data_IF_437686649106
#
_entry.id   IF_437686649106
#
_cell.length_a   1.000
_cell.length_b   1.000
_cell.length_c   1.000
_cell.angle_alpha   90.00
_cell.angle_beta   90.00
_cell.angle_gamma   90.00
#
_symmetry.space_group_name_H-M   'P 1'
#
loop_
_entity.id
_entity.type
_entity.pdbx_description
1 polymer ?
#
# COMPACT_ATOMS: atom_id res chain seq x y z
N UNK A 1 -8.38 4.12 29.79
CA UNK A 1 -8.16 3.64 28.74
C UNK A 1 -9.59 3.35 28.29
N UNK A 2 -10.33 4.50 27.93
CA UNK A 2 -11.33 4.58 27.12
C UNK A 2 -10.93 4.86 25.44
N UNK A 3 -10.23 5.20 25.12
CA UNK A 3 -9.55 5.87 24.21
C UNK A 3 -9.55 4.69 22.93
N UNK A 4 -8.68 3.36 23.27
CA UNK A 4 -9.04 2.36 21.88
C UNK A 4 -10.23 1.44 21.95
N UNK A 5 -11.25 1.85 22.88
CA UNK A 5 -12.68 0.74 23.36
C UNK A 5 -13.09 1.94 22.01
N UNK A 6 -13.26 3.16 22.39
CA UNK A 6 -13.95 4.22 21.37
C UNK A 6 -13.57 3.90 19.85
N UNK A 7 -12.35 3.94 19.76
CA UNK A 7 -11.46 3.63 18.53
C UNK A 7 -12.03 2.23 17.77
N UNK A 8 -11.93 1.02 18.33
CA UNK A 8 -12.21 -0.22 17.82
C UNK A 8 -13.89 0.07 17.67
N UNK A 9 -14.54 0.28 18.23
CA UNK A 9 -15.95 0.81 17.86
C UNK A 9 -16.83 1.20 16.76
N UNK A 10 -15.39 2.43 16.47
CA UNK A 10 -16.31 3.32 15.38
C UNK A 10 -15.40 2.91 14.53
N UNK A 11 -14.45 1.61 14.59
CA UNK A 11 -13.37 0.97 13.16
C UNK A 11 -14.36 -0.23 13.15
N UNK A 12 -15.15 -0.72 13.49
CA UNK A 12 -16.01 -1.98 13.73
C UNK A 12 -15.20 -3.23 14.39
N UNK A 13 -13.96 -2.92 14.96
CA UNK A 13 -13.06 -3.72 15.40
C UNK A 13 -13.48 -4.28 17.20
N UNK A 14 -12.99 -4.88 17.39
CA UNK A 14 -12.86 -5.51 18.77
C UNK A 14 -11.35 -4.91 19.38
N UNK A 15 -11.32 -4.00 20.74
CA UNK A 15 -10.50 -3.57 21.28
C UNK A 15 -9.32 -4.21 22.17
N UNK A 16 -9.83 -5.68 21.98
CA UNK A 16 -8.67 -6.68 22.36
C UNK A 16 -7.84 -7.19 20.99
N UNK A 17 -8.55 -6.52 20.13
CA UNK A 17 -7.45 -7.17 18.72
C UNK A 17 -6.24 -6.38 18.80
N UNK A 18 -5.03 -7.55 18.70
CA UNK A 18 -4.07 -6.97 18.68
C UNK A 18 -3.85 -5.71 17.25
N UNK A 19 -4.42 -5.98 15.96
CA UNK A 19 -4.07 -5.14 15.41
C UNK A 19 -5.35 -3.68 15.42
N UNK A 20 -6.12 -3.83 16.20
CA UNK A 20 -6.63 -2.55 16.81
C UNK A 20 -6.12 -1.56 17.59
N UNK A 21 -5.71 -2.30 18.39
CA UNK A 21 -4.86 -1.72 19.44
C UNK A 21 -3.37 -0.64 18.92
N UNK A 22 -2.59 -2.06 18.14
CA UNK A 22 -1.38 -1.36 16.64
C UNK A 22 -1.94 -0.20 16.39
N UNK A 23 -3.14 -0.25 15.75
CA UNK A 23 -3.77 0.90 14.25
C UNK A 23 -4.21 2.15 15.67
N UNK A 24 -4.50 1.83 16.66
CA UNK A 24 -5.19 3.20 17.67
C UNK A 24 -3.86 4.15 18.30
N UNK A 25 -2.35 3.04 18.41
CA UNK A 25 -1.30 3.51 18.66
C UNK A 25 -0.54 4.41 18.10
N UNK A 26 -0.80 4.14 16.74
CA UNK A 26 -0.19 4.71 15.28
C UNK A 26 -1.03 5.63 15.43
N UNK A 27 -2.33 6.07 15.26
CA UNK A 27 -2.93 7.22 15.28
C UNK A 27 -2.90 8.08 16.61
N UNK A 28 -2.86 7.35 17.74
CA UNK A 28 -2.37 8.18 19.18
C UNK A 28 -1.10 9.68 18.85
N UNK A 29 -0.05 8.61 18.45
CA UNK A 29 1.18 8.88 17.94
C UNK A 29 1.44 9.94 16.94
N UNK A 30 0.07 10.14 16.08
CA UNK A 30 0.27 10.87 14.87
C UNK A 30 0.96 10.50 13.69
N UNK A 31 1.24 8.79 13.71
CA UNK A 31 1.61 8.12 12.39
C UNK A 31 0.76 8.15 11.53
N UNK A 32 -0.57 8.20 11.67
CA UNK A 32 -2.26 7.58 10.72
C UNK A 32 -3.11 8.86 10.70
N UNK A 33 -3.49 9.13 9.88
CA UNK A 33 -4.74 9.82 9.84
C UNK A 33 -6.48 8.81 10.13
N UNK A 34 -6.21 8.03 10.39
CA UNK A 34 -7.51 6.71 10.25
C UNK A 34 -8.50 7.37 11.13
N UNK A 35 -8.29 7.67 12.33
CA UNK A 35 -9.11 8.50 12.91
C UNK A 35 -9.74 10.26 12.71
N UNK A 36 -10.59 10.20 11.48
CA UNK A 36 -10.29 11.92 11.12
C UNK A 36 -10.68 12.61 12.10
N UNK A 37 -12.15 12.41 12.70
CA UNK A 37 -12.70 13.32 13.60
C UNK A 37 -12.09 13.66 14.74
N UNK A 38 -11.33 13.38 15.14
CA UNK A 38 -10.22 13.05 16.57
C UNK A 38 -8.83 13.72 16.84
N UNK A 39 -8.52 14.41 17.09
CA UNK A 39 -7.12 14.94 17.60
C UNK A 39 -6.65 13.66 18.00
N UNK A 40 -5.07 13.42 17.73
CA UNK A 40 -4.21 12.59 18.59
C UNK A 40 -4.07 13.23 19.81
N UNK A 41 -3.66 12.44 20.37
CA UNK A 41 -2.95 13.08 22.26
C UNK A 41 -1.53 13.01 21.96
N UNK A 42 -1.07 12.62 21.57
CA UNK A 42 0.16 11.97 21.10
C UNK A 42 0.79 12.90 19.80
N UNK A 43 0.38 13.31 18.99
CA UNK A 43 0.54 13.81 17.92
C UNK A 43 1.93 14.20 17.50
N UNK A 44 2.50 14.74 18.49
CA UNK A 44 4.26 15.45 18.05
C UNK A 44 4.74 14.37 17.80
N UNK A 45 5.01 13.15 18.83
CA UNK A 45 5.60 12.48 18.54
C UNK A 45 5.92 11.75 17.33
N UNK A 46 5.46 11.28 16.36
CA UNK A 46 5.62 10.80 15.12
C UNK A 46 6.68 11.90 14.33
N UNK A 47 6.55 13.45 14.37
CA UNK A 47 7.43 13.77 14.18
C UNK A 47 8.66 13.94 14.71
N UNK A 48 8.90 14.13 15.99
CA UNK A 48 10.11 13.69 16.43
C UNK A 48 10.89 12.45 16.46
N UNK A 49 10.19 11.06 16.19
CA UNK A 49 10.69 9.92 15.67
C UNK A 49 11.42 9.97 14.55
N UNK A 50 10.78 10.88 13.67
CA UNK A 50 11.06 10.65 12.35
C UNK A 50 12.44 11.84 12.25
N UNK A 51 12.91 12.52 12.92
CA UNK A 51 14.12 12.96 13.47
C UNK A 51 15.12 12.46 14.44
N UNK A 52 15.06 11.13 14.82
CA UNK A 52 15.88 10.59 15.69
C UNK A 52 16.70 9.96 14.84
N UNK A 53 18.10 9.57 15.38
CA UNK A 53 19.27 9.57 14.41
C UNK A 53 19.55 8.02 14.36
N UNK A 54 19.61 7.40 15.75
CA UNK A 54 19.65 6.13 16.19
C UNK A 54 18.06 5.46 16.92
N UNK A 55 18.42 4.40 16.95
CA UNK A 55 17.07 3.39 17.86
C UNK A 55 17.00 3.76 19.47
N UNK A 56 18.24 4.30 19.89
CA UNK A 56 18.43 4.53 21.46
C UNK A 56 17.75 6.08 21.34
N UNK A 57 17.70 7.17 20.44
CA UNK A 57 17.38 8.29 20.40
C UNK A 57 16.12 7.94 20.09
N UNK A 58 15.11 7.11 19.41
CA UNK A 58 13.84 6.56 19.29
C UNK A 58 13.29 6.03 20.18
N UNK A 59 13.69 5.22 21.06
CA UNK A 59 13.31 5.15 22.33
C UNK A 59 13.14 5.71 23.10
N UNK A 60 14.12 6.98 23.36
CA UNK A 60 14.14 7.85 24.53
C UNK A 60 12.80 8.99 23.79
N UNK A 61 13.04 9.15 22.96
CA UNK A 61 12.05 10.56 22.36
C UNK A 61 10.72 9.77 22.50
N UNK A 62 10.48 8.50 22.39
CA UNK A 62 9.37 7.91 22.92
C UNK A 62 8.93 7.77 24.26
N UNK A 63 9.88 7.09 24.94
CA UNK A 63 9.36 7.61 26.31
C UNK A 63 9.03 9.02 27.15
N UNK A 64 9.84 9.91 26.46
CA UNK A 64 9.66 11.43 27.08
C UNK A 64 8.40 11.84 26.46
N UNK A 65 7.80 11.60 24.99
CA UNK A 65 7.28 12.30 24.43
C UNK A 65 5.68 11.57 24.24
N UNK A 66 5.74 10.02 24.48
CA UNK A 66 4.69 9.46 24.66
C UNK A 66 4.12 8.67 26.02
N UNK A 67 5.36 7.96 26.50
CA UNK A 67 4.81 7.13 27.92
C UNK A 67 5.17 8.25 28.83
N UNK A 68 5.91 9.14 28.83
CA UNK A 68 5.80 10.41 30.09
C UNK A 68 6.37 9.09 31.34
N UNK A 69 6.82 8.05 31.57
CA UNK A 69 7.29 7.50 32.19
C UNK A 69 8.25 8.36 33.62
N UNK A 70 8.70 8.99 33.17
CA UNK A 70 9.87 10.20 34.01
C UNK A 70 11.83 9.23 33.73
N UNK A 71 11.55 8.78 33.01
CA UNK A 71 13.03 8.05 32.71
C UNK A 71 13.35 6.76 33.46
N UNK A 72 12.92 6.20 34.36
CA UNK A 72 12.92 4.89 34.88
C UNK A 72 13.48 3.36 34.01
N UNK A 73 14.59 3.32 33.93
CA UNK A 73 14.79 2.22 32.77
C UNK A 73 15.19 2.75 31.32
N UNK A 74 15.65 4.33 31.06
CA UNK A 74 15.72 4.57 29.62
C UNK A 74 16.77 3.78 29.39
N UNK A 75 17.99 3.99 30.13
CA UNK A 75 19.04 2.99 29.72
C UNK A 75 19.07 1.53 28.98
N UNK A 76 18.23 0.77 30.02
CA UNK A 76 17.77 -0.50 28.96
C UNK A 76 16.67 -0.42 28.14
N UNK A 77 16.12 0.59 27.74
CA UNK A 77 15.11 0.70 26.88
C UNK A 77 15.85 0.77 25.54
N UNK A 78 16.77 1.97 25.73
CA UNK A 78 17.89 2.34 24.54
C UNK A 78 18.89 1.31 24.25
N UNK A 79 19.25 0.10 24.78
CA UNK A 79 20.16 -0.28 24.76
C UNK A 79 19.70 -1.76 23.74
N UNK A 80 18.26 -2.27 24.40
CA UNK A 80 17.06 -2.92 23.77
C UNK A 80 16.70 -2.58 22.54
N UNK A 81 16.64 -0.68 22.19
CA UNK A 81 16.03 -0.83 20.87
C UNK A 81 17.37 -0.55 20.07
N UNK A 82 18.31 -0.61 20.58
CA UNK A 82 19.74 -0.86 19.23
C UNK A 82 19.82 -2.28 19.22
N UNK A 83 19.30 -2.86 20.56
CA UNK A 83 20.02 -4.55 19.66
C UNK A 83 18.84 -5.26 19.14
N UNK A 84 17.61 -4.86 19.10
CA UNK A 84 16.50 -5.00 17.86
C UNK A 84 16.77 -4.35 16.83
N UNK A 85 17.43 -3.10 16.46
CA UNK A 85 17.82 -2.70 15.24
C UNK A 85 18.70 -3.52 14.35
N UNK A 86 19.92 -3.96 15.42
CA UNK A 86 20.84 -4.77 15.09
C UNK A 86 20.59 -5.97 14.32
N UNK A 87 19.64 -6.84 15.32
CA UNK A 87 19.03 -7.68 15.03
C UNK A 87 17.97 -7.86 13.76
N UNK A 88 17.58 -6.77 13.69
CA UNK A 88 16.42 -6.87 12.28
C UNK A 88 16.72 -5.57 11.04
N UNK A 89 17.64 -4.97 11.13
CA UNK A 89 17.82 -3.98 10.74
C UNK A 89 18.13 -4.19 9.31
N UNK A 90 19.14 -5.34 9.01
CA UNK A 90 18.79 -6.24 8.01
C UNK A 90 17.77 -7.15 7.57
N UNK A 91 16.71 -7.46 8.11
CA UNK A 91 15.77 -8.51 8.21
C UNK A 91 15.03 -7.92 6.80
N UNK A 92 14.65 -9.02 6.47
CA UNK A 92 13.49 -8.37 4.79
C UNK A 92 12.37 -7.93 5.34
N UNK A 93 11.64 -8.28 6.42
CA UNK A 93 10.38 -7.56 7.05
C UNK A 93 10.53 -6.26 7.26
N UNK A 94 11.91 -5.28 7.79
CA UNK A 94 12.25 -4.23 7.94
C UNK A 94 12.54 -3.25 6.28
N UNK A 95 12.65 -3.89 5.08
CA UNK A 95 13.29 -3.80 4.49
C UNK A 95 14.99 -3.15 4.29
N UNK A 96 15.75 -3.67 3.41
CA UNK A 96 16.60 -2.89 3.06
C UNK A 96 17.41 -1.64 3.59
N UNK A 97 17.50 -0.95 4.42
CA UNK A 97 17.95 0.29 4.45
C UNK A 97 19.12 0.82 4.86
N UNK A 98 20.05 -0.18 3.89
CA UNK A 98 21.54 0.13 3.67
C UNK A 98 21.68 1.04 2.50
N UNK A 99 22.08 2.12 2.63
CA UNK A 99 22.49 2.80 2.08
C UNK A 99 23.36 2.68 1.01
N UNK A 100 23.41 1.93 -0.07
CA UNK A 100 24.55 1.78 -0.69
C UNK A 100 24.22 3.03 -2.40
N UNK A 101 25.00 3.06 -1.76
CA UNK A 101 26.12 4.11 -3.18
C UNK A 101 25.49 4.32 -4.60
N UNK A 102 25.46 5.58 -4.86
CA UNK A 102 25.78 6.70 -6.01
C UNK A 102 25.40 5.30 -7.44
N UNK A 103 24.65 6.24 -7.91
CA UNK A 103 25.14 5.82 -9.42
C UNK A 103 24.57 5.22 -10.31
N UNK A 104 23.30 5.42 -10.78
CA UNK A 104 23.06 5.28 -12.50
C UNK A 104 21.82 5.49 -13.00
N UNK A 105 21.47 6.60 -13.17
CA UNK A 105 20.21 6.36 -14.17
C UNK A 105 19.90 5.35 -15.18
N UNK A 106 19.66 4.92 -14.58
CA UNK A 106 19.00 3.50 -15.39
C UNK A 106 18.18 3.45 -16.56
N UNK A 107 18.38 3.58 -17.63
CA UNK A 107 17.77 3.43 -18.78
C UNK A 107 15.79 2.36 -18.49
N UNK A 108 14.85 3.58 -19.48
CA UNK A 108 14.17 2.74 -19.62
C UNK A 108 14.45 1.43 -20.32
N UNK A 109 13.96 0.43 -19.52
CA UNK A 109 14.25 -1.08 -19.34
C UNK A 109 12.75 -1.44 -19.73
N UNK A 110 12.30 -1.67 -21.03
CA UNK A 110 11.25 -2.27 -22.20
C UNK A 110 11.51 -3.93 -21.57
N UNK A 111 10.88 -4.05 -20.29
CA UNK A 111 10.70 -5.36 -19.86
C UNK A 111 10.04 -6.19 -21.02
N UNK A 112 10.85 -7.40 -21.58
CA UNK A 112 10.37 -8.53 -22.36
C UNK A 112 9.24 -8.65 -22.11
N UNK A 113 8.15 -8.83 -23.36
CA UNK A 113 7.16 -9.10 -23.58
C UNK A 113 6.83 -10.70 -23.69
N UNK A 114 6.97 -11.58 -22.90
CA UNK A 114 6.08 -12.96 -22.82
C UNK A 114 5.00 -12.98 -22.32
N UNK A 115 3.19 -13.14 -23.30
CA UNK A 115 2.05 -13.15 -22.33
C UNK A 115 1.40 -12.06 -22.33
N UNK A 116 0.16 -11.69 -23.11
CA UNK A 116 -1.01 -11.33 -23.25
C UNK A 116 -0.55 -9.35 -22.85
N UNK A 117 -0.29 -8.55 -23.40
CA UNK A 117 -0.39 -7.37 -23.72
C UNK A 117 -0.08 -6.86 -22.17
N UNK A 118 0.69 -5.05 -22.42
CA UNK A 118 1.03 -4.52 -21.21
C UNK A 118 0.47 -4.02 -20.10
N UNK A 119 0.05 -3.55 -19.32
CA UNK A 119 -0.83 -3.32 -18.25
C UNK A 119 -1.30 -1.79 -18.76
N UNK A 120 -0.83 -1.18 -19.52
CA UNK A 120 -1.33 0.08 -20.28
C UNK A 120 -2.33 -0.70 -21.45
N UNK A 121 -2.25 -1.61 -22.42
CA UNK A 121 -3.41 -2.62 -23.10
C UNK A 121 -4.52 -3.20 -22.50
N UNK A 122 -3.74 -3.77 -21.20
CA UNK A 122 -5.06 -4.39 -20.45
C UNK A 122 -5.82 -3.61 -20.05
N UNK A 123 -5.80 -2.49 -19.00
CA UNK A 123 -6.58 -1.19 -18.36
C UNK A 123 -6.94 -1.01 -19.35
N UNK A 124 -7.40 -0.63 -20.68
CA UNK A 124 -7.72 0.13 -21.58
C UNK A 124 -9.45 -0.68 -22.10
N UNK A 125 -8.79 -2.51 -21.81
CA UNK A 125 -10.18 -3.53 -21.83
C UNK A 125 -10.91 -3.86 -20.55
N UNK A 126 -10.41 -3.17 -19.30
CA UNK A 126 -10.69 -3.49 -17.85
C UNK A 126 -11.19 -2.63 -17.51
N UNK A 127 -10.73 -1.12 -17.61
CA UNK A 127 -11.30 -0.21 -17.13
C UNK A 127 -12.11 0.99 -17.84
N UNK A 128 -12.71 1.29 -17.57
CA UNK A 128 -13.83 2.71 -18.31
C UNK A 128 -12.79 4.00 -18.14
N UNK A 129 -11.97 4.77 -18.98
CA UNK A 129 -11.51 5.63 -18.97
C UNK A 129 -11.99 7.07 -18.07
N UNK A 130 -13.07 7.47 -17.75
CA UNK A 130 -13.74 8.35 -16.71
C UNK A 130 -14.49 7.63 -15.66
N UNK A 131 -14.87 8.04 -14.59
CA UNK A 131 -15.51 7.13 -13.41
C UNK A 131 -16.86 6.83 -14.31
N UNK A 132 -17.53 5.47 -13.99
CA UNK A 132 -18.39 4.81 -14.71
C UNK A 132 -20.06 5.85 -14.20
N UNK A 133 -19.91 6.55 -13.40
CA UNK A 133 -21.54 7.10 -12.44
C UNK A 133 -21.43 8.30 -13.62
N UNK A 134 -20.38 9.13 -14.16
CA UNK A 134 -20.44 9.83 -15.41
C UNK A 134 -20.50 9.42 -16.27
N UNK A 135 -20.42 8.24 -17.04
CA UNK A 135 -20.65 7.91 -17.84
C UNK A 135 -22.08 7.16 -18.04
N UNK A 136 -22.32 7.62 -19.89
CA UNK A 136 -24.01 7.32 -19.83
C UNK A 136 -24.39 5.38 -20.11
N UNK A 137 -22.85 5.03 -19.99
CA UNK A 137 -22.90 3.43 -20.22
C UNK A 137 -23.60 2.61 -19.08
N UNK A 138 -24.10 3.03 -18.26
CA UNK A 138 -24.43 3.03 -16.34
C UNK A 138 -22.72 1.89 -15.61
N UNK A 139 -23.21 1.52 -14.65
CA UNK A 139 -22.12 1.09 -13.47
C UNK A 139 -21.64 -0.17 -14.20
N UNK A 140 -21.76 -0.84 -15.01
CA UNK A 140 -21.62 -2.11 -15.47
C UNK A 140 -19.68 -2.45 -15.68
N UNK A 141 -19.13 -4.27 -15.25
CA UNK A 141 -18.30 -3.88 -15.97
C UNK A 141 -18.14 -3.96 -17.55
N UNK A 142 -16.75 -3.51 -17.70
CA UNK A 142 -16.18 -3.64 -19.35
C UNK A 142 -16.55 -5.44 -19.34
N UNK A 143 -17.19 -5.66 -20.52
CA UNK A 143 -17.23 -7.41 -21.23
C UNK A 143 -16.36 -7.75 -20.83
N UNK A 144 -14.89 -7.15 -21.32
CA UNK A 144 -13.34 -8.28 -21.21
C UNK A 144 -13.23 -7.80 -19.95
N UNK A 145 -13.59 -7.39 -18.88
CA UNK A 145 -13.21 -7.66 -17.66
C UNK A 145 -14.03 -8.27 -16.73
N UNK A 146 -15.38 -8.53 -16.85
CA UNK A 146 -16.55 -9.07 -17.13
C UNK A 146 -15.84 -10.97 -17.02
N UNK A 147 -15.33 -10.91 -18.28
CA UNK A 147 -15.02 -12.21 -18.57
C UNK A 147 -13.84 -12.84 -17.66
N UNK A 148 -12.75 -12.07 -17.38
CA UNK A 148 -11.77 -11.79 -17.01
C UNK A 148 -11.75 -12.27 -15.25
N UNK A 149 -12.63 -12.04 -14.68
CA UNK A 149 -13.17 -11.93 -13.60
C UNK A 149 -13.97 -13.62 -13.19
N UNK A 150 -14.94 -13.98 -14.06
CA UNK A 150 -15.53 -15.37 -14.22
C UNK A 150 -14.37 -16.31 -14.25
N UNK A 151 -13.04 -16.15 -15.10
CA UNK A 151 -12.25 -16.83 -14.99
C UNK A 151 -11.45 -17.61 -14.41
N UNK A 152 -10.65 -15.78 -13.44
CA UNK A 152 -10.24 -15.73 -12.33
C UNK A 152 -11.08 -16.41 -11.11
N UNK A 153 -12.21 -16.33 -11.18
CA UNK A 153 -13.06 -17.01 -10.21
C UNK A 153 -13.49 -18.79 -10.25
N UNK A 154 -13.15 -18.74 -11.76
CA UNK A 154 -12.94 -20.79 -12.01
C UNK A 154 -11.54 -21.30 -12.05
N UNK A 155 -10.96 -20.40 -11.43
CA UNK A 155 -9.09 -21.13 -11.36
C UNK A 155 -9.13 -20.96 -9.64
N UNK A 156 -10.16 -20.18 -8.95
CA UNK A 156 -10.06 -20.17 -8.04
C UNK A 156 -9.00 -18.95 -7.04
N UNK A 157 -8.89 -18.25 -8.12
CA UNK A 157 -7.89 -17.12 -8.28
C UNK A 157 -9.25 -15.71 -7.36
N UNK A 158 -8.07 -14.95 -6.23
CA UNK A 158 -8.58 -13.57 -5.85
C UNK A 158 -9.27 -12.72 -6.65
N UNK A 159 -10.72 -12.45 -6.60
CA UNK A 159 -11.40 -11.48 -7.13
C UNK A 159 -11.64 -10.56 -6.20
N UNK A 160 -11.53 -10.16 -5.03
CA UNK A 160 -12.11 -9.72 -4.01
C UNK A 160 -13.63 -9.90 -3.47
N UNK A 161 -14.12 -9.56 -2.51
CA UNK A 161 -15.51 -9.48 -1.73
C UNK A 161 -16.51 -9.26 -2.63
N UNK A 162 -16.52 -8.33 -3.98
CA UNK A 162 -17.59 -8.19 -4.61
C UNK A 162 -17.47 -8.32 -6.18
N UNK A 163 -17.75 -9.53 -6.47
CA UNK A 163 -17.25 -10.08 -7.59
C UNK A 163 -16.29 -9.11 -8.74
N UNK A 164 -15.13 -8.77 -8.17
CA UNK A 164 -14.22 -8.22 -8.97
C UNK A 164 -14.42 -6.73 -8.76
N UNK A 165 -15.15 -5.92 -8.39
CA UNK A 165 -15.50 -4.33 -8.11
C UNK A 165 -14.91 -3.93 -6.97
N UNK A 166 -14.32 -4.45 -6.49
CA UNK A 166 -13.34 -3.82 -5.38
C UNK A 166 -12.13 -3.45 -5.90
N UNK A 167 -11.24 -2.46 -5.21
CA UNK A 167 -10.08 -2.05 -5.34
C UNK A 167 -9.09 -3.35 -5.17
N UNK A 168 -8.98 -3.87 -4.57
CA UNK A 168 -8.00 -4.85 -4.28
C UNK A 168 -8.37 -6.55 -5.21
N UNK A 169 -9.61 -6.81 -5.81
CA UNK A 169 -9.80 -7.27 -6.83
C UNK A 169 -9.33 -7.33 -8.02
N UNK A 170 -9.77 -6.07 -8.42
CA UNK A 170 -9.19 -5.10 -9.90
C UNK A 170 -7.50 -5.32 -10.28
N UNK A 171 -6.96 -4.50 -9.16
CA UNK A 171 -5.67 -4.90 -9.11
C UNK A 171 -4.62 -6.36 -9.29
N UNK A 172 -5.15 -6.90 -8.60
CA UNK A 172 -5.14 -8.50 -8.31
C UNK A 172 -4.87 -9.18 -9.95
N UNK A 173 -6.44 -8.91 -10.68
CA UNK A 173 -6.87 -9.54 -11.74
C UNK A 173 -5.91 -8.63 -12.83
N UNK A 174 -5.74 -7.32 -12.77
CA UNK A 174 -5.47 -6.59 -13.51
C UNK A 174 -3.14 -7.18 -13.67
N UNK A 175 -2.60 -7.27 -12.64
CA UNK A 175 -1.41 -7.44 -12.23
C UNK A 175 -1.32 -8.69 -13.02
N UNK A 176 -2.04 -9.62 -12.42
CA UNK A 176 -2.12 -11.13 -13.06
C UNK A 176 -2.11 -11.61 -14.45
N UNK A 177 -3.38 -10.81 -14.99
CA UNK A 177 -4.10 -11.13 -16.31
C UNK A 177 -2.27 -10.38 -17.66
N UNK A 178 -2.12 -9.23 -17.05
CA UNK A 178 -1.11 -8.47 -17.73
C UNK A 178 0.20 -9.46 -17.91
N UNK A 179 0.37 -10.44 -16.93
CA UNK A 179 1.37 -10.65 -16.92
C UNK A 179 2.73 -10.06 -16.03
N UNK A 180 1.83 -9.08 -15.37
CA UNK A 180 2.98 -8.40 -14.71
C UNK A 180 3.78 -9.26 -13.18
N UNK A 181 2.47 -9.58 -13.14
CA UNK A 181 2.82 -10.66 -11.65
C UNK A 181 1.65 -11.50 -11.33
N UNK A 182 1.87 -12.79 -11.66
CA UNK A 182 1.17 -13.89 -11.71
C UNK A 182 1.26 -14.19 -10.25
N UNK A 183 2.29 -13.63 -9.28
CA UNK A 183 2.56 -14.05 -7.59
C UNK A 183 1.70 -12.89 -6.51
N UNK A 184 1.53 -11.96 -7.32
CA UNK A 184 0.30 -10.72 -6.56
C UNK A 184 -0.41 -11.52 -5.80
N UNK A 185 -0.21 -10.63 -4.56
CA UNK A 185 -1.82 -10.90 -3.61
C UNK A 185 -1.64 -12.79 -3.75
N UNK A 186 -0.75 -13.60 -4.07
CA UNK A 186 -0.82 -15.17 -3.61
C UNK A 186 0.15 -15.93 -3.44
N UNK A 187 0.39 -16.00 -1.80
CA UNK A 187 1.09 -16.74 -0.88
C UNK A 187 1.03 -17.83 -0.80
N UNK A 188 0.76 -18.70 -1.80
CA UNK A 188 1.07 -20.01 -2.42
C UNK A 188 -0.87 -20.87 -1.62
N UNK A 189 -1.67 -19.65 -0.97
CA UNK A 189 -2.77 -20.35 -0.53
C UNK A 189 -3.87 -20.75 -1.44
N UNK A 190 -3.99 -20.16 -2.70
CA UNK A 190 -5.04 -19.71 -3.45
C UNK A 190 -6.25 -19.05 -2.70
N UNK A 191 -6.82 -19.00 -3.11
CA UNK A 191 -8.47 -18.62 -2.33
C UNK A 191 -9.25 -17.23 -2.57
N UNK A 192 -10.47 -17.08 -2.01
CA UNK A 192 -11.25 -16.33 -2.58
C UNK A 192 -11.13 -15.19 -1.20
N UNK A 193 -12.03 -14.05 -1.38
CA UNK A 193 -12.05 -12.90 -0.40
C UNK A 193 -12.55 -13.21 0.98
N UNK A 194 -13.09 -14.36 1.06
CA UNK A 194 -13.30 -14.90 2.45
C UNK A 194 -12.01 -15.28 3.56
N UNK A 195 -11.10 -15.31 2.46
CA UNK A 195 -9.51 -15.79 3.27
C UNK A 195 -8.89 -14.56 4.04
N UNK A 196 -9.16 -13.21 4.07
CA UNK A 196 -8.98 -12.07 4.75
C UNK A 196 -8.08 -11.43 3.71
N UNK A 197 -7.99 -11.89 2.63
CA UNK A 197 -6.66 -11.23 1.14
C UNK A 197 -7.30 -9.58 0.71
N UNK A 198 -8.00 -8.94 1.76
CA UNK A 198 -8.17 -7.83 1.05
C UNK A 198 -6.92 -6.78 1.12
N UNK A 199 -7.02 -5.68 1.21
CA UNK A 199 -6.22 -4.53 0.93
C UNK A 199 -5.12 -4.41 2.24
N UNK A 200 -5.25 -4.60 3.24
CA UNK A 200 -4.83 -4.55 4.15
C UNK A 200 -3.17 -6.39 4.18
N UNK A 201 -4.12 -7.34 3.77
CA UNK A 201 -3.08 -8.21 3.35
C UNK A 201 -2.36 -7.87 2.09
N UNK A 202 -3.07 -7.51 1.31
CA UNK A 202 -2.45 -7.17 -0.05
C UNK A 202 -0.80 -6.25 0.30
N UNK A 203 -1.56 -5.06 1.07
CA UNK A 203 -0.13 -3.76 1.35
C UNK A 203 0.88 -4.84 2.39
N UNK A 204 0.62 -5.75 3.19
CA UNK A 204 1.47 -6.54 4.01
C UNK A 204 2.53 -7.67 2.83
N UNK A 205 1.77 -7.90 1.63
CA UNK A 205 2.32 -9.24 1.27
C UNK A 205 3.15 -8.15 -0.15
N UNK A 206 3.31 -6.81 -0.16
CA UNK A 206 3.80 -5.86 -0.74
C UNK A 206 5.04 -5.45 -0.56
N UNK A 207 4.71 -5.05 1.10
CA UNK A 207 5.76 -4.68 1.81
C UNK A 207 6.74 -5.90 2.23
N UNK A 208 6.62 -7.49 1.94
CA UNK A 208 7.26 -8.48 2.13
C UNK A 208 7.67 -8.72 0.69
N UNK A 209 7.55 -8.41 -0.28
CA UNK A 209 7.46 -9.54 -1.94
C UNK A 209 8.40 -8.20 -2.78
N UNK A 210 7.69 -6.91 -2.62
CA UNK A 210 7.71 -5.69 -3.23
C UNK A 210 8.97 -4.87 -2.51
N UNK A 211 9.67 -3.57 -3.54
CA UNK A 211 10.36 -2.44 -3.04
C UNK A 211 9.23 -1.19 -2.73
N UNK A 212 9.47 -0.78 -1.66
CA UNK A 212 8.42 -0.01 -0.92
C UNK A 212 9.49 1.44 -1.71
N UNK A 213 8.94 2.33 -2.20
CA UNK A 213 8.94 3.47 -3.11
C UNK A 213 9.14 4.66 -2.43
N UNK A 214 8.47 4.67 -1.39
CA UNK A 214 7.78 6.03 -0.79
C UNK A 214 6.61 6.56 -0.49
N UNK A 215 6.13 7.39 0.03
CA UNK A 215 4.72 7.94 0.73
C UNK A 215 4.99 9.02 0.13
N UNK A 216 3.53 9.47 -0.37
CA UNK A 216 3.30 10.71 -1.16
C UNK A 216 2.75 12.05 -0.04
N UNK A 217 2.98 11.78 1.06
CA UNK A 217 2.90 13.06 1.76
C UNK A 217 4.11 13.53 2.25
N UNK A 218 5.22 13.21 1.43
CA UNK A 218 6.60 13.78 1.97
C UNK A 218 7.17 13.35 3.31
N UNK A 219 6.89 11.87 2.78
CA UNK A 219 8.53 10.96 3.35
C UNK A 219 9.41 11.06 2.24
N UNK A 220 10.63 11.72 2.92
CA UNK A 220 11.82 11.80 2.01
C UNK A 220 12.30 10.19 1.67
N UNK A 221 12.88 10.41 0.64
CA UNK A 221 13.94 9.20 0.53
C UNK A 221 14.78 9.17 1.29
N UNK A 222 15.53 8.35 1.13
CA UNK A 222 16.71 8.12 1.96
C UNK A 222 17.96 9.15 1.97
N UNK A 223 17.75 9.29 0.35
CA UNK A 223 18.92 10.38 -0.18
C UNK A 223 18.45 12.19 0.43
N UNK A 224 16.96 12.34 0.71
CA UNK A 224 16.27 13.47 0.95
C UNK A 224 15.78 13.85 0.66
N UNK A 225 15.44 13.43 -0.95
CA UNK A 225 14.61 13.64 -2.03
C UNK A 225 13.13 13.66 -2.00
N UNK A 226 12.22 14.36 -2.45
CA UNK A 226 10.90 14.12 -2.12
C UNK A 226 10.48 12.89 -3.08
N UNK A 227 9.67 12.03 -2.76
CA UNK A 227 9.08 11.03 -4.01
C UNK A 227 8.32 11.76 -4.31
N UNK A 228 8.45 11.56 -6.18
CA UNK A 228 7.32 12.55 -6.66
C UNK A 228 6.82 11.26 -7.98
N UNK A 229 5.46 11.40 -8.23
CA UNK A 229 5.01 10.86 -9.71
C UNK A 229 5.71 10.63 -10.43
N UNK A 230 6.55 11.70 -10.89
CA UNK A 230 7.23 11.12 -11.61
C UNK A 230 8.57 9.95 -11.58
N UNK A 231 8.25 9.57 -10.71
CA UNK A 231 9.33 7.83 -10.48
C UNK A 231 8.16 7.22 -10.76
N UNK A 232 7.27 7.11 -11.06
CA UNK A 232 6.47 5.65 -11.31
C UNK A 232 6.49 5.21 -12.41
N UNK A 233 6.39 4.25 -12.49
CA UNK A 233 6.19 2.93 -13.56
C UNK A 233 4.89 2.43 -13.50
N UNK A 234 4.88 1.85 -14.79
CA UNK A 234 3.15 0.87 -15.04
C UNK A 234 3.29 -0.21 -14.19
N UNK A 235 2.44 -0.46 -13.07
CA UNK A 235 2.28 -2.09 -12.85
C UNK A 235 2.65 -1.42 -11.17
N UNK A 236 3.42 -0.19 -10.81
CA UNK A 236 3.35 0.13 -9.17
C UNK A 236 2.28 0.31 -8.58
N UNK A 237 2.40 -0.10 -7.32
CA UNK A 237 0.88 -0.10 -6.54
C UNK A 237 0.64 0.93 -5.66
N UNK A 238 0.20 1.71 -5.32
CA UNK A 238 -1.01 2.28 -3.94
C UNK A 238 -1.36 1.60 -3.03
N UNK A 239 -1.31 2.03 -2.09
CA UNK A 239 -1.81 1.52 -0.91
C UNK A 239 -2.68 2.59 0.15
N UNK A 240 -3.61 2.85 0.43
CA UNK A 240 -3.90 3.41 1.69
C UNK A 240 -5.16 2.52 2.83
N UNK A 241 -5.51 3.04 4.00
CA UNK A 241 -6.32 2.43 4.49
C UNK A 241 -7.51 1.71 4.00
N UNK A 242 -8.00 0.76 3.89
CA UNK A 242 -9.07 0.09 2.86
C UNK A 242 -9.04 0.41 1.48
N UNK A 243 -8.02 1.11 0.77
CA UNK A 243 -7.87 0.65 -0.69
C UNK A 243 -7.05 0.92 -1.50
N UNK A 244 -6.57 0.71 -2.90
CA UNK A 244 -5.45 0.41 -3.38
C UNK A 244 -5.72 0.91 -4.78
N UNK A 245 -4.50 1.06 -6.01
CA UNK A 245 -4.95 1.54 -7.09
C UNK A 245 -3.70 1.07 -7.47
N UNK A 246 -3.52 1.30 -8.82
CA UNK A 246 -2.04 1.20 -9.84
C UNK A 246 -1.84 2.08 -11.00
N UNK A 247 -0.95 2.49 -10.79
CA UNK A 247 -0.08 3.48 -11.73
C UNK A 247 -0.34 2.90 -13.32
N UNK A 248 -0.53 2.99 -14.25
CA UNK A 248 -0.73 2.67 -15.41
C UNK A 248 0.06 3.56 -16.60
N UNK A 249 -0.07 4.71 -16.33
CA UNK A 249 0.93 5.85 -17.48
C UNK A 249 -0.20 6.62 -18.24
N UNK A 250 0.62 7.24 -18.57
CA UNK A 250 -0.31 7.64 -19.74
C UNK A 250 -1.10 6.36 -20.71
N UNK A 251 -2.02 7.30 -20.56
CA UNK A 251 -2.94 6.23 -21.96
C UNK A 251 -3.92 6.77 -22.13
N UNK A 252 -3.79 7.10 -23.39
CA UNK A 252 -5.13 7.63 -24.87
C UNK A 252 -6.30 7.58 -24.55
N UNK A 253 -6.99 8.70 -24.19
CA UNK A 253 -8.59 9.08 -23.45
C UNK A 253 -8.61 8.10 -22.23
N UNK A 254 -7.68 7.88 -21.60
CA UNK A 254 -8.33 7.89 -19.94
C UNK A 254 -8.15 9.56 -19.60
N UNK A 255 -9.11 9.26 -18.35
CA UNK A 255 -8.50 10.77 -17.31
C UNK A 255 -7.93 11.04 -16.60
N UNK A 256 -7.01 9.40 -16.19
CA UNK A 256 -6.18 9.38 -14.99
C UNK A 256 -5.14 8.40 -15.23
N UNK A 257 -3.78 8.55 -15.09
CA UNK A 257 -2.88 7.51 -15.21
C UNK A 257 -2.83 6.32 -14.10
N UNK A 258 -3.56 6.27 -13.03
CA UNK A 258 -3.94 5.67 -11.88
C UNK A 258 -5.41 4.90 -12.71
N UNK A 259 -5.84 3.69 -11.85
CA UNK A 259 -6.74 2.83 -12.15
C UNK A 259 -7.10 2.21 -10.78
N UNK A 260 -8.17 1.77 -10.39
CA UNK A 260 -8.87 1.31 -9.41
C UNK A 260 -10.00 0.74 -9.86
N UNK A 261 -10.99 0.25 -8.75
CA UNK A 261 -12.26 0.11 -8.31
C UNK A 261 -12.72 0.26 -7.24
N UNK A 262 -14.31 0.32 -7.21
CA UNK A 262 -14.79 0.83 -6.28
C UNK A 262 -16.28 0.15 -6.18
N UNK A 263 -16.80 0.08 -4.87
CA UNK A 263 -18.05 -0.92 -5.16
C UNK A 263 -19.27 0.27 -5.22
N UNK A 264 -19.05 1.79 -5.18
CA UNK A 264 -19.85 2.45 -5.31
C UNK A 264 -19.43 2.62 -6.67
N UNK A 265 -18.80 2.90 -7.73
CA UNK A 265 -19.22 2.74 -8.93
C UNK A 265 -19.17 1.62 -9.72
N UNK A 266 -19.20 0.49 -9.64
CA UNK A 266 -19.25 -0.67 -9.85
C UNK A 266 -18.72 -1.35 -10.73
N UNK A 267 -17.32 -0.78 -11.45
CA UNK A 267 -16.97 -1.00 -12.47
C UNK A 267 -15.34 -0.60 -11.95
N UNK A 268 -14.42 -1.29 -12.47
CA UNK A 268 -12.99 -0.53 -12.18
C UNK A 268 -12.89 1.02 -14.01
N UNK A 269 -12.14 1.92 -13.30
CA UNK A 269 -11.74 2.88 -14.13
C UNK A 269 -10.03 3.61 -14.05
N UNK A 270 -9.94 4.25 -14.85
CA UNK A 270 -8.89 5.08 -14.45
C UNK A 270 -9.43 6.56 -14.51
N UNK A 271 -9.93 6.89 -13.53
CA UNK A 271 -10.40 8.45 -13.30
C UNK A 271 -10.69 8.17 -11.21
N UNK A 272 -10.45 9.34 -10.65
CA UNK A 272 -10.55 9.98 -9.41
C UNK A 272 -9.57 9.35 -8.36
N UNK A 273 -8.39 8.44 -8.52
CA UNK A 273 -7.39 8.16 -7.63
C UNK A 273 -6.09 9.13 -8.13
N UNK A 274 -5.12 9.82 -7.33
CA UNK A 274 -3.98 10.40 -7.74
C UNK A 274 -3.20 9.79 -7.06
N UNK A 275 -1.91 10.48 -7.29
CA UNK A 275 -0.65 10.54 -6.55
C UNK A 275 -0.29 10.27 -4.65
N UNK A 276 -1.36 11.00 -4.73
CA UNK A 276 -0.87 11.84 -3.22
C UNK A 276 -2.24 11.55 -2.45
N UNK A 277 -3.35 10.99 -3.01
CA UNK A 277 -4.01 10.29 -2.67
C UNK A 277 -4.26 9.78 -0.72
N UNK A 278 -5.05 10.61 0.26
CA UNK A 278 -4.87 10.27 1.33
C UNK A 278 -3.29 9.62 1.73
N UNK A 279 -2.39 10.57 1.30
CA UNK A 279 -0.83 9.95 2.14
C UNK A 279 -0.73 8.83 1.53
N UNK A 280 -1.15 8.31 0.28
CA UNK A 280 -0.49 6.91 -0.44
C UNK A 280 0.61 6.48 0.06
N UNK A 281 1.00 5.09 0.27
CA UNK A 281 2.33 4.42 0.04
C UNK A 281 2.76 3.47 -1.12
N UNK A 282 3.45 4.10 -1.91
CA UNK A 282 3.88 2.84 -3.15
C UNK A 282 5.08 2.02 -3.15
N UNK A 283 4.45 0.85 -3.76
CA UNK A 283 5.08 -0.18 -4.29
C UNK A 283 6.04 -0.54 -5.51
N UNK A 284 6.79 -1.02 -6.18
CA UNK A 284 7.22 -1.47 -6.93
C UNK A 284 7.72 -3.32 -6.57
N UNK A 285 7.10 -3.99 -7.84
CA UNK A 285 8.08 -5.16 -8.46
C UNK A 285 9.42 -5.21 -8.13
N UNK A 286 10.09 -5.88 -7.25
CA UNK A 286 11.42 -6.06 -7.29
C UNK A 286 11.70 -6.71 -8.64
N UNK A 287 12.84 -6.26 -9.37
CA UNK A 287 13.32 -6.49 -10.67
C UNK A 287 13.67 -8.34 -10.22
N UNK A 288 13.31 -8.87 -11.39
CA UNK A 288 13.47 -10.44 -11.25
C UNK A 288 15.08 -10.45 -12.14
N UNK A 289 16.23 -10.90 -11.36
CA UNK A 289 17.37 -11.25 -11.84
C UNK A 289 17.33 -11.61 -13.09
N UNK A 290 16.68 -12.11 -13.93
CA UNK A 290 16.95 -13.32 -15.43
C UNK A 290 18.34 -13.48 -15.17
N UNK A 291 18.39 -14.50 -15.04
CA UNK A 291 19.97 -15.34 -15.28
C UNK A 291 19.52 -15.84 -15.82
#
# INVERSE_FOLDING_TARGET
>A
GNGVVKFAADMGGDPYDLNIQLRYLAWEMGLTNEWQNHTPGRGGVANALRGASTAADAAKIFEEQFEGSGGNALDKRQANAEALYNKYVDSPALGNNKASDKGSAAACNTGGSNGNGSIQQLVTKYAWPELPSTQRHGTDKKPEYANAVQTAQGEGRYIGSFEGVDCGGFVTTLLYDSGFDKTYNNDGKGGYASDGRGTTFQRQWAEQHWQRLGSANGTYEPDGSKFTDDKLQPGDVAFVSGHTWVYVGEVEGFQSKYASASQGEKAPSAAGEGFDYNGAVWYRKKGGNTT
#
